data_IF_742262492041
#
_entry.id   IF_742262492041
#
_cell.length_a   1.000
_cell.length_b   1.000
_cell.length_c   1.000
_cell.angle_alpha   90.00
_cell.angle_beta   90.00
_cell.angle_gamma   90.00
#
_symmetry.space_group_name_H-M   'P 1'
#
loop_
_entity.id
_entity.type
_entity.pdbx_description
1 polymer ?
#
# COMPACT_ATOMS: atom_id res chain seq x y z
N UNK A 1 -11.07 15.24 61.62
CA UNK A 1 -11.57 13.14 61.19
C UNK A 1 -9.93 13.10 62.28
N UNK A 2 -10.63 12.31 64.02
CA UNK A 2 -10.14 12.21 64.65
C UNK A 2 -9.26 11.02 65.04
N UNK A 3 -8.08 10.91 65.92
CA UNK A 3 -7.21 9.62 65.22
C UNK A 3 -7.70 8.33 65.44
N UNK A 4 -8.83 8.58 65.77
CA UNK A 4 -9.78 6.99 66.72
C UNK A 4 -10.17 6.45 65.36
N UNK A 5 -10.50 7.17 63.95
CA UNK A 5 -10.88 6.97 62.54
C UNK A 5 -9.31 6.33 62.42
N UNK A 6 -8.33 7.07 62.10
CA UNK A 6 -6.99 6.47 61.72
C UNK A 6 -6.73 4.89 62.13
N UNK A 7 -7.52 4.84 63.05
CA UNK A 7 -6.68 3.22 63.86
C UNK A 7 -7.85 2.22 63.22
N UNK A 8 -8.89 2.64 62.86
CA UNK A 8 -10.00 1.92 62.78
C UNK A 8 -9.69 1.12 61.27
N UNK A 9 -9.01 1.90 60.61
CA UNK A 9 -8.59 1.73 58.89
C UNK A 9 -7.45 1.05 59.29
N UNK A 10 -6.56 1.24 60.00
CA UNK A 10 -5.42 0.55 60.06
C UNK A 10 -5.23 -0.83 60.80
N UNK A 11 -6.53 -1.40 61.82
CA UNK A 11 -6.94 -2.57 61.67
C UNK A 11 -7.71 -3.44 61.07
N UNK A 12 -7.95 -2.89 60.12
CA UNK A 12 -8.71 -3.29 58.81
C UNK A 12 -7.48 -4.04 57.73
N UNK A 13 -6.53 -3.82 57.61
CA UNK A 13 -5.24 -4.37 57.22
C UNK A 13 -4.61 -5.12 57.30
N UNK A 14 -5.09 -5.23 58.65
CA UNK A 14 -4.16 -7.19 59.96
C UNK A 14 -4.85 -8.34 59.67
N UNK A 15 -5.79 -8.41 59.24
CA UNK A 15 -6.49 -9.66 58.47
C UNK A 15 -6.51 -10.69 57.15
N UNK A 16 -5.64 -9.74 56.19
CA UNK A 16 -5.06 -10.34 55.13
C UNK A 16 -4.37 -11.60 55.63
N UNK A 17 -4.82 -12.37 56.03
CA UNK A 17 -4.25 -14.17 55.70
C UNK A 17 -3.39 -13.98 54.75
N UNK A 18 -2.65 -13.82 54.81
CA UNK A 18 -1.86 -14.45 53.49
C UNK A 18 -1.50 -16.15 53.68
N UNK A 19 -2.75 -16.62 53.32
CA UNK A 19 -2.33 -18.44 53.52
C UNK A 19 -1.32 -18.33 52.54
N UNK A 20 0.37 -18.54 53.14
CA UNK A 20 1.30 -18.86 52.48
C UNK A 20 0.69 -20.57 52.47
N UNK A 21 0.84 -20.66 50.65
CA UNK A 21 0.47 -22.06 50.07
C UNK A 21 2.02 -22.83 50.09
N UNK A 22 1.93 -23.45 51.69
CA UNK A 22 3.54 -24.21 51.26
C UNK A 22 2.88 -25.26 50.53
N UNK A 23 3.70 -25.20 49.09
CA UNK A 23 3.69 -26.29 48.35
C UNK A 23 4.61 -27.68 48.66
N UNK A 24 4.17 -28.32 49.28
CA UNK A 24 5.41 -29.59 49.78
C UNK A 24 5.24 -30.24 48.69
N UNK A 25 6.49 -30.37 48.00
CA UNK A 25 7.13 -30.53 46.52
C UNK A 25 8.45 -31.11 47.05
N UNK A 26 9.16 -32.10 45.74
CA UNK A 26 10.10 -31.53 45.58
C UNK A 26 10.98 -30.78 44.48
N UNK A 27 11.91 -30.12 44.82
CA UNK A 27 12.88 -29.18 43.95
C UNK A 27 12.72 -29.97 42.61
N UNK A 28 13.22 -30.79 42.25
CA UNK A 28 13.05 -31.32 40.74
C UNK A 28 11.36 -31.77 40.70
N UNK A 29 11.01 -31.65 39.39
CA UNK A 29 9.95 -31.94 39.28
C UNK A 29 9.24 -33.47 38.84
N UNK A 30 8.50 -34.51 38.29
CA UNK A 30 8.49 -35.58 37.41
C UNK A 30 8.75 -36.76 39.23
N UNK A 31 9.39 -36.37 40.24
CA UNK A 31 9.79 -36.83 41.41
C UNK A 31 9.31 -36.88 42.97
N UNK A 32 9.11 -38.08 43.71
CA UNK A 32 8.38 -37.78 44.82
C UNK A 32 9.06 -38.81 45.81
N UNK A 33 8.72 -38.68 47.39
CA UNK A 33 8.84 -39.36 48.15
C UNK A 33 9.63 -38.52 49.03
N UNK A 34 10.27 -38.82 50.85
CA UNK A 34 11.22 -37.96 51.57
C UNK A 34 12.54 -37.38 50.90
N UNK A 35 13.05 -38.43 49.98
CA UNK A 35 14.18 -37.48 49.60
C UNK A 35 14.02 -37.41 47.90
N UNK A 36 13.18 -37.34 47.52
CA UNK A 36 12.75 -37.14 45.89
C UNK A 36 13.89 -37.75 44.99
N UNK A 37 14.13 -38.89 45.71
CA UNK A 37 14.53 -40.17 44.09
C UNK A 37 13.66 -40.78 43.60
N UNK A 38 12.29 -40.78 44.08
CA UNK A 38 11.42 -42.02 43.39
C UNK A 38 10.82 -40.80 42.36
N UNK A 39 10.79 -41.71 40.65
CA UNK A 39 9.97 -40.97 40.16
C UNK A 39 8.46 -40.99 40.09
N UNK A 40 7.52 -40.00 39.48
CA UNK A 40 6.49 -40.19 39.48
C UNK A 40 5.60 -41.52 38.96
N UNK A 41 4.44 -42.25 39.02
CA UNK A 41 4.19 -43.39 38.88
C UNK A 41 3.72 -43.02 37.49
N UNK A 42 3.42 -42.21 36.78
CA UNK A 42 3.02 -42.01 35.43
C UNK A 42 4.24 -41.41 34.76
N UNK A 43 4.61 -41.37 33.71
CA UNK A 43 6.08 -40.85 32.93
C UNK A 43 5.45 -39.46 32.61
N UNK A 44 3.94 -39.02 31.92
CA UNK A 44 3.53 -37.69 32.02
C UNK A 44 2.46 -36.97 33.03
N UNK A 45 3.09 -37.37 34.60
CA UNK A 45 3.22 -36.85 35.54
C UNK A 45 4.04 -35.82 35.55
N UNK A 46 3.36 -34.35 35.68
CA UNK A 46 4.98 -33.15 35.94
C UNK A 46 4.50 -33.32 37.21
N UNK A 47 3.65 -33.26 38.24
CA UNK A 47 3.38 -32.97 39.66
C UNK A 47 2.98 -34.31 40.08
N UNK A 48 3.49 -35.07 40.87
CA UNK A 48 2.79 -35.51 42.04
C UNK A 48 3.22 -35.57 43.57
N UNK A 49 2.23 -35.95 44.23
CA UNK A 49 2.06 -35.64 45.74
C UNK A 49 3.16 -36.23 46.33
N UNK A 50 3.97 -35.64 47.32
CA UNK A 50 4.96 -36.11 47.97
C UNK A 50 5.14 -37.56 48.78
N UNK A 51 4.14 -38.10 49.01
CA UNK A 51 3.55 -39.45 50.36
C UNK A 51 3.21 -40.02 49.49
N UNK A 52 2.01 -39.72 47.98
CA UNK A 52 1.51 -41.06 47.95
C UNK A 52 1.97 -41.49 46.54
N UNK A 53 2.35 -40.16 45.74
CA UNK A 53 2.98 -40.42 44.08
C UNK A 53 1.27 -40.13 43.18
N UNK A 54 0.32 -39.84 44.05
CA UNK A 54 -0.89 -39.52 43.42
C UNK A 54 -0.54 -38.16 42.45
N UNK A 55 -1.20 -38.34 41.27
CA UNK A 55 -0.62 -37.12 40.02
C UNK A 55 -1.72 -36.03 40.28
N UNK A 56 -0.71 -34.98 40.62
CA UNK A 56 -1.68 -33.60 40.78
C UNK A 56 -1.38 -32.65 39.60
N UNK A 57 -0.78 -32.73 38.28
CA UNK A 57 -0.84 -32.09 37.26
C UNK A 57 0.07 -32.75 36.18
N UNK A 58 -0.43 -32.64 35.25
CA UNK A 58 0.34 -33.57 34.27
C UNK A 58 1.17 -32.26 32.99
N UNK A 59 1.92 -33.00 32.64
CA UNK A 59 2.87 -32.30 31.65
C UNK A 59 2.18 -31.69 30.33
N UNK A 60 2.72 -30.86 29.92
CA UNK A 60 1.40 -30.41 28.91
C UNK A 60 1.16 -31.60 27.34
N UNK A 61 0.26 -31.35 26.58
CA UNK A 61 0.14 -32.64 25.91
C UNK A 61 -1.08 -33.79 26.20
N UNK A 62 -1.15 -33.61 27.86
CA UNK A 62 -1.88 -34.56 28.41
C UNK A 62 -2.86 -34.10 29.36
N UNK A 63 -4.01 -34.86 29.79
CA UNK A 63 -4.91 -35.25 30.74
C UNK A 63 -4.95 -36.32 31.04
N UNK A 64 -6.53 -36.34 31.94
CA UNK A 64 -6.97 -37.10 32.58
C UNK A 64 -6.47 -37.07 33.91
N UNK A 65 -6.56 -38.39 35.12
CA UNK A 65 -6.36 -38.24 36.56
C UNK A 65 -5.12 -38.72 36.78
N UNK A 66 -4.42 -39.61 35.50
CA UNK A 66 -3.07 -40.22 35.77
C UNK A 66 -1.98 -39.47 34.62
N UNK A 67 -2.89 -38.62 33.45
CA UNK A 67 -2.20 -37.79 32.74
C UNK A 67 -1.75 -38.76 31.23
N UNK A 68 -2.96 -39.95 31.27
CA UNK A 68 -2.99 -41.34 30.51
C UNK A 68 -3.52 -40.71 28.99
N UNK A 69 -4.10 -39.48 28.95
CA UNK A 69 -5.05 -39.23 27.45
C UNK A 69 -3.97 -38.22 26.80
N UNK A 70 -3.24 -37.99 25.66
CA UNK A 70 -3.26 -37.13 25.13
C UNK A 70 -4.11 -35.90 24.47
N UNK A 71 -3.62 -34.70 24.79
CA UNK A 71 -4.82 -33.67 23.82
C UNK A 71 -5.19 -34.26 22.52
N UNK A 72 -6.25 -34.04 22.28
CA UNK A 72 -6.76 -33.71 20.89
C UNK A 72 -6.40 -32.94 19.99
N UNK A 73 -6.38 -33.14 18.92
CA UNK A 73 -5.84 -31.94 17.60
C UNK A 73 -6.49 -31.21 17.52
N UNK A 74 -5.86 -30.11 17.68
CA UNK A 74 -6.11 -28.59 17.69
C UNK A 74 -6.45 -28.07 19.29
N UNK A 75 -6.11 -28.70 20.43
CA UNK A 75 -5.92 -28.39 21.76
C UNK A 75 -4.72 -28.33 22.00
N UNK A 76 -3.76 -27.85 22.84
CA UNK A 76 -2.96 -27.89 23.67
C UNK A 76 -2.33 -27.49 25.20
N UNK A 77 -1.30 -27.97 25.57
CA UNK A 77 -1.12 -27.25 27.21
C UNK A 77 -1.27 -28.18 28.17
N UNK A 78 -1.30 -27.68 29.71
CA UNK A 78 -1.44 -28.57 30.69
C UNK A 78 -2.85 -28.76 30.71
N UNK A 79 -3.56 -29.92 30.16
CA UNK A 79 -4.76 -30.61 30.93
C UNK A 79 -5.67 -30.22 29.59
N UNK A 80 -4.81 -29.71 28.03
CA UNK A 80 -5.71 -29.59 26.85
C UNK A 80 -6.86 -28.64 26.97
N UNK A 81 -6.01 -27.31 27.65
CA UNK A 81 -7.37 -25.94 28.16
C UNK A 81 -7.03 -25.16 27.16
N UNK A 82 -5.87 -25.20 26.02
CA UNK A 82 -5.90 -24.03 25.16
C UNK A 82 -6.19 -24.38 23.65
N UNK A 83 -6.37 -23.91 22.79
CA UNK A 83 -7.09 -23.97 21.64
C UNK A 83 -6.09 -23.57 20.53
N UNK A 84 -5.66 -24.06 19.22
CA UNK A 84 -4.87 -23.67 18.13
C UNK A 84 -5.91 -23.61 16.96
N UNK A 85 -5.84 -22.30 16.68
CA UNK A 85 -6.83 -21.08 16.12
C UNK A 85 -6.71 -20.71 14.21
N UNK A 86 -5.24 -20.34 14.44
CA UNK A 86 -4.98 -20.22 13.03
C UNK A 86 -3.87 -20.89 12.51
N UNK A 87 -3.75 -21.75 12.36
CA UNK A 87 -2.28 -22.63 11.90
C UNK A 87 -2.99 -23.07 10.76
N UNK A 88 -2.49 -23.24 9.81
CA UNK A 88 -2.97 -23.75 8.51
C UNK A 88 -2.78 -25.16 8.41
N UNK A 89 -2.08 -25.70 9.16
CA UNK A 89 -3.19 -26.74 9.27
C UNK A 89 -3.37 -27.45 10.64
N UNK A 90 -4.72 -27.61 11.42
CA UNK A 90 -4.75 -27.48 12.89
C UNK A 90 -4.42 -28.73 13.23
N UNK A 91 -4.30 -29.80 12.24
CA UNK A 91 -3.47 -31.30 12.66
C UNK A 91 -2.05 -31.45 13.29
N UNK A 92 -1.09 -30.27 12.77
CA UNK A 92 0.06 -30.00 13.05
C UNK A 92 0.24 -29.01 13.72
N UNK A 93 -1.03 -28.77 14.30
CA UNK A 93 -0.35 -27.92 15.90
C UNK A 93 0.51 -28.67 16.89
N UNK A 94 1.07 -28.36 17.65
CA UNK A 94 1.91 -28.88 18.83
C UNK A 94 1.04 -29.12 20.09
N UNK A 95 0.54 -30.38 20.13
CA UNK A 95 -0.37 -30.45 21.59
C UNK A 95 0.68 -30.16 22.58
N UNK A 96 2.05 -29.88 23.18
CA UNK A 96 2.52 -29.09 24.40
C UNK A 96 2.76 -28.27 24.23
N UNK A 97 2.96 -26.95 23.19
CA UNK A 97 3.53 -26.40 23.69
C UNK A 97 2.06 -24.99 22.33
N UNK A 98 0.96 -25.89 21.72
CA UNK A 98 0.57 -25.35 20.90
C UNK A 98 1.23 -24.22 19.20
N UNK A 99 2.50 -24.76 18.94
CA UNK A 99 3.12 -24.46 18.12
C UNK A 99 2.31 -24.79 17.14
N UNK A 100 2.39 -23.74 15.62
CA UNK A 100 1.65 -24.23 14.23
C UNK A 100 2.97 -24.50 13.65
N UNK A 101 3.86 -26.09 13.32
CA UNK A 101 4.36 -26.21 12.53
C UNK A 101 4.23 -26.21 11.34
N UNK A 102 3.36 -25.84 10.29
CA UNK A 102 3.08 -25.46 9.65
C UNK A 102 3.29 -23.89 8.89
N UNK A 103 3.10 -23.48 9.44
CA UNK A 103 2.59 -21.85 10.29
C UNK A 103 1.57 -21.21 10.20
N UNK A 104 1.24 -20.11 9.68
CA UNK A 104 -0.16 -19.25 10.03
C UNK A 104 -1.10 -19.55 9.23
N UNK A 105 -2.22 -19.18 8.98
CA UNK A 105 -3.36 -19.52 8.19
C UNK A 105 -3.21 -17.42 8.08
N UNK A 106 -3.48 -16.86 6.52
CA UNK A 106 -3.67 -15.75 6.33
C UNK A 106 -4.53 -14.97 7.00
N UNK A 107 -3.34 -13.55 7.36
CA UNK A 107 -3.55 -12.59 8.21
C UNK A 107 -3.37 -12.72 9.62
N UNK A 108 -2.59 -13.75 9.78
CA UNK A 108 -1.70 -14.00 11.42
C UNK A 108 -0.38 -14.68 11.28
N UNK A 109 0.05 -14.47 12.33
CA UNK A 109 1.65 -14.92 12.44
C UNK A 109 2.41 -15.26 13.97
N UNK A 110 3.34 -15.51 13.99
CA UNK A 110 3.79 -16.26 15.27
C UNK A 110 3.85 -17.52 15.46
N UNK A 111 4.66 -17.92 16.41
CA UNK A 111 4.15 -19.60 16.67
C UNK A 111 3.27 -20.05 16.90
N UNK A 112 2.46 -19.38 17.50
CA UNK A 112 1.08 -19.55 17.80
C UNK A 112 -0.14 -18.85 16.96
N UNK A 113 0.31 -18.40 15.70
CA UNK A 113 -0.54 -17.91 14.82
C UNK A 113 -1.93 -16.81 15.72
N UNK A 114 -1.24 -16.41 17.04
CA UNK A 114 -2.16 -15.55 17.51
C UNK A 114 -2.05 -13.80 17.37
N UNK A 115 -0.92 -13.51 16.52
CA UNK A 115 -1.10 -12.14 16.17
C UNK A 115 -1.31 -11.72 14.57
N UNK A 116 -2.44 -10.83 14.70
CA UNK A 116 -2.61 -10.68 13.13
C UNK A 116 -1.57 -10.15 12.60
N UNK A 117 -1.96 -9.82 11.43
CA UNK A 117 -0.70 -8.98 10.65
C UNK A 117 -0.32 -7.55 10.75
N UNK A 118 0.63 -7.37 11.07
CA UNK A 118 0.86 -5.39 10.84
C UNK A 118 0.23 -4.80 9.86
N UNK A 119 -0.14 -3.36 10.05
CA UNK A 119 -0.60 -2.84 8.56
C UNK A 119 0.98 -2.83 7.73
N UNK A 120 0.52 -3.12 6.54
CA UNK A 120 1.45 -3.00 5.17
C UNK A 120 1.72 -4.83 4.67
N UNK A 121 0.91 -5.06 5.45
CA UNK A 121 1.36 -7.08 5.50
C UNK A 121 0.31 -7.94 5.54
N UNK A 122 0.43 -8.97 4.41
CA UNK A 122 -1.03 -9.57 4.24
C UNK A 122 -0.40 -11.48 4.13
N UNK A 123 -1.89 -12.22 4.34
CA UNK A 123 -1.40 -13.66 3.25
C UNK A 123 -1.12 -14.51 4.57
N UNK A 124 -0.37 -15.39 4.15
CA UNK A 124 0.31 -16.87 5.01
C UNK A 124 1.87 -16.36 5.26
N UNK A 125 1.19 -16.13 7.39
CA UNK A 125 2.56 -16.12 7.95
C UNK A 125 3.07 -14.44 7.74
N UNK A 126 2.28 -13.48 6.94
CA UNK A 126 1.78 -12.10 6.99
C UNK A 126 3.08 -11.56 5.88
N UNK A 127 3.76 -12.61 4.97
CA UNK A 127 4.75 -12.62 4.03
C UNK A 127 4.30 -12.14 3.08
N UNK A 128 3.43 -11.54 2.50
CA UNK A 128 2.89 -10.70 1.54
C UNK A 128 3.02 -9.07 2.17
N UNK A 129 3.17 -8.33 1.32
CA UNK A 129 3.13 -6.63 1.62
C UNK A 129 1.83 -6.30 0.83
N UNK A 130 1.34 -5.07 1.37
CA UNK A 130 0.17 -4.30 0.70
C UNK A 130 0.86 -3.58 -0.60
N UNK A 131 -0.55 -2.74 -1.61
CA UNK A 131 0.06 -2.24 -2.64
C UNK A 131 -0.31 -0.96 -1.79
N UNK A 132 -0.44 0.02 -3.33
CA UNK A 132 -0.81 1.59 -3.26
C UNK A 132 -2.16 1.67 -2.83
N UNK A 133 -2.68 1.46 -2.05
CA UNK A 133 -4.19 1.64 -0.97
C UNK A 133 -4.48 2.94 -0.65
N UNK A 134 -5.91 3.37 -1.53
CA UNK A 134 -6.08 4.71 -1.15
C UNK A 134 -6.37 5.18 0.58
N UNK A 135 -6.05 6.54 0.88
CA UNK A 135 -6.37 7.00 2.32
C UNK A 135 -5.35 6.25 3.16
N UNK A 136 -4.18 5.59 2.96
CA UNK A 136 -3.34 5.02 3.98
C UNK A 136 -4.21 3.83 4.96
N UNK A 137 -5.89 3.32 4.39
CA UNK A 137 -6.18 2.75 5.02
C UNK A 137 -5.02 1.03 4.85
N UNK A 138 -4.87 0.25 5.82
CA UNK A 138 -4.37 -0.62 5.48
C UNK A 138 -4.74 -1.84 4.79
N UNK A 139 -5.02 -2.12 3.82
CA UNK A 139 -5.14 -3.35 2.96
C UNK A 139 -5.70 -4.19 3.98
N UNK A 140 -6.65 -5.36 3.44
CA UNK A 140 -6.74 -6.65 4.10
C UNK A 140 -5.77 -7.33 4.33
N UNK A 141 -5.84 -7.68 5.50
CA UNK A 141 -4.57 -8.61 6.45
C UNK A 141 -4.90 -10.11 5.60
N UNK A 142 -5.72 -10.66 5.15
CA UNK A 142 -6.21 -11.90 4.55
C UNK A 142 -5.44 -11.80 3.21
N UNK A 143 -5.95 -11.22 2.58
CA UNK A 143 -5.96 -11.47 0.89
C UNK A 143 -5.81 -10.48 -0.02
N UNK A 144 -5.25 -8.81 0.88
CA UNK A 144 -4.30 -8.04 0.59
C UNK A 144 -4.85 -6.85 0.12
N UNK A 145 -6.00 -7.00 0.03
CA UNK A 145 -7.17 -5.98 -1.41
C UNK A 145 -7.66 -4.83 -0.81
N UNK A 146 -7.35 -3.85 -1.83
CA UNK A 146 -7.69 -2.35 -1.04
C UNK A 146 -9.43 -1.95 -1.21
N UNK A 147 -9.50 -2.13 0.05
CA UNK A 147 -11.65 -2.17 0.01
C UNK A 147 -11.53 -0.32 -0.66
N UNK A 148 -10.67 0.31 -0.57
CA UNK A 148 -10.84 1.58 -0.81
C UNK A 148 -10.79 2.17 -2.25
N UNK A 149 -10.30 1.12 -2.93
CA UNK A 149 -9.57 0.89 -4.34
C UNK A 149 -8.26 1.91 -4.56
N UNK A 150 -7.22 1.98 -5.37
CA UNK A 150 -6.13 2.47 -5.39
C UNK A 150 -5.94 4.07 -5.53
N UNK A 151 -4.32 4.40 -5.29
CA UNK A 151 -4.27 5.72 -5.34
C UNK A 151 -4.02 5.97 -6.69
N UNK A 152 -3.60 7.05 -7.15
CA UNK A 152 -3.83 7.55 -8.11
C UNK A 152 -2.17 6.92 -8.94
N UNK A 153 -2.72 6.44 -10.95
CA UNK A 153 -1.02 5.60 -10.96
C UNK A 153 -0.93 4.89 -10.64
N UNK A 154 -2.51 4.04 -9.85
CA UNK A 154 -1.97 2.08 -9.57
C UNK A 154 -3.81 1.62 -9.89
N UNK A 155 -3.72 0.34 -10.19
CA UNK A 155 -4.46 -0.37 -10.68
C UNK A 155 -4.70 -1.92 -10.03
N UNK A 156 -5.98 -2.72 -10.18
CA UNK A 156 -6.41 -3.85 -9.58
C UNK A 156 -6.68 -3.70 -8.07
N UNK A 157 -6.85 -4.79 -7.82
CA UNK A 157 -7.48 -5.02 -6.46
C UNK A 157 -6.53 -4.97 -5.57
N UNK A 158 -5.62 -5.26 -5.92
CA UNK A 158 -4.13 -5.43 -4.66
C UNK A 158 -3.56 -3.96 -5.07
N UNK A 159 -3.75 -2.85 -5.64
CA UNK A 159 -3.01 -1.64 -6.20
C UNK A 159 -1.48 -1.97 -5.97
N UNK A 160 -1.20 -2.91 -6.54
CA UNK A 160 0.44 -3.35 -6.71
C UNK A 160 0.56 -3.09 -8.58
N UNK A 161 0.08 -2.72 -9.70
CA UNK A 161 -0.20 -2.31 -10.86
C UNK A 161 -0.02 -0.85 -11.36
N UNK A 162 1.01 -0.69 -11.66
CA UNK A 162 1.49 0.75 -12.14
C UNK A 162 0.53 0.84 -13.63
N UNK A 163 -0.12 2.13 -13.90
CA UNK A 163 -0.76 1.95 -15.08
C UNK A 163 -0.08 2.15 -16.02
N UNK A 164 -0.65 1.68 -17.32
CA UNK A 164 0.32 1.12 -18.45
C UNK A 164 0.83 2.50 -18.77
N UNK A 165 1.82 2.52 -19.68
CA UNK A 165 2.16 3.89 -20.86
C UNK A 165 1.41 4.45 -21.48
N UNK A 166 1.16 5.83 -21.04
CA UNK A 166 -0.35 6.38 -21.70
C UNK A 166 -1.54 6.54 -20.98
N UNK A 167 -1.62 6.22 -19.98
CA UNK A 167 -2.69 6.08 -19.07
C UNK A 167 -2.40 6.54 -17.72
N UNK A 168 -3.47 7.47 -17.03
CA UNK A 168 -2.99 8.01 -15.46
C UNK A 168 -4.18 8.06 -14.96
N UNK A 169 -3.93 8.63 -13.58
CA UNK A 169 -4.96 8.88 -12.70
C UNK A 169 -5.55 7.97 -11.40
N UNK A 170 -6.86 8.05 -11.21
CA UNK A 170 -7.38 6.89 -10.46
C UNK A 170 -7.83 6.03 -10.93
N UNK A 171 -7.90 4.50 -11.05
CA UNK A 171 -7.82 3.00 -11.59
C UNK A 171 -7.24 3.51 -13.06
N UNK A 172 -6.55 4.33 -13.53
CA UNK A 172 -6.24 4.41 -15.05
C UNK A 172 -7.04 4.59 -15.91
N UNK A 173 -8.09 5.44 -15.49
CA UNK A 173 -9.19 5.39 -16.66
C UNK A 173 -8.96 7.05 -17.22
N UNK A 174 -7.74 7.22 -17.20
CA UNK A 174 -7.23 8.87 -17.99
C UNK A 174 -6.53 8.20 -19.16
N UNK A 175 -6.16 9.16 -20.17
CA UNK A 175 -5.44 8.92 -21.15
C UNK A 175 -4.54 10.65 -21.34
N UNK A 176 -3.30 10.12 -21.10
CA UNK A 176 -2.43 10.98 -21.70
C UNK A 176 -2.32 11.52 -23.04
N UNK A 177 -2.24 13.30 -22.74
CA UNK A 177 -2.23 14.23 -24.18
C UNK A 177 -0.63 13.82 -24.67
N UNK A 178 -0.86 14.60 -25.64
CA UNK A 178 0.19 14.54 -26.69
C UNK A 178 1.78 14.85 -26.30
N UNK A 179 2.23 14.48 -25.11
CA UNK A 179 3.28 14.78 -24.49
C UNK A 179 4.55 14.12 -25.73
N UNK A 180 5.63 14.37 -26.04
CA UNK A 180 7.20 14.55 -26.81
C UNK A 180 7.40 13.39 -26.69
N UNK A 181 7.28 12.42 -25.38
CA UNK A 181 7.60 10.96 -25.35
C UNK A 181 6.50 10.49 -24.33
N UNK A 182 6.24 9.55 -24.76
CA UNK A 182 4.34 9.35 -24.32
C UNK A 182 5.03 8.53 -23.22
N UNK A 183 6.01 7.74 -22.94
CA UNK A 183 6.19 6.91 -21.52
C UNK A 183 6.95 7.95 -20.49
N UNK A 184 7.22 9.38 -20.61
CA UNK A 184 7.70 10.58 -20.14
C UNK A 184 6.09 11.21 -19.30
N UNK A 185 4.89 10.40 -19.56
CA UNK A 185 3.29 11.15 -19.12
C UNK A 185 3.30 10.77 -17.92
N UNK A 186 3.47 11.34 -16.74
CA UNK A 186 3.14 10.78 -15.16
C UNK A 186 1.37 10.00 -15.12
N UNK A 187 1.77 8.75 -14.97
CA UNK A 187 0.87 7.96 -14.24
C UNK A 187 -0.02 8.12 -13.11
N UNK A 188 0.31 9.57 -12.54
CA UNK A 188 -0.23 9.85 -11.45
C UNK A 188 -1.52 11.25 -11.76
N UNK A 189 -0.73 12.25 -12.25
CA UNK A 189 -1.82 13.15 -13.06
C UNK A 189 -1.80 13.44 -14.64
N UNK A 190 -0.94 13.26 -15.21
CA UNK A 190 -0.99 12.92 -16.66
C UNK A 190 -0.07 14.41 -17.22
N UNK A 191 0.63 13.98 -16.41
CA UNK A 191 1.57 15.74 -16.64
C UNK A 191 3.15 15.16 -17.22
N UNK A 192 3.46 16.00 -18.66
CA UNK A 192 3.87 15.75 -19.61
C UNK A 192 5.52 16.42 -19.09
N UNK A 193 6.65 15.41 -18.44
CA UNK A 193 7.48 15.88 -17.77
C UNK A 193 8.64 16.26 -18.88
N UNK A 194 8.25 16.21 -20.46
CA UNK A 194 9.17 16.42 -21.58
C UNK A 194 8.87 17.77 -22.12
N UNK A 195 7.47 18.34 -21.80
CA UNK A 195 6.43 19.07 -22.53
C UNK A 195 6.05 18.74 -23.60
N UNK A 196 5.21 19.36 -24.59
CA UNK A 196 4.43 19.08 -25.21
C UNK A 196 4.83 19.04 -27.10
N UNK A 197 4.05 17.83 -27.56
CA UNK A 197 4.44 17.77 -29.13
C UNK A 197 4.06 19.26 -29.51
N UNK A 198 4.32 19.56 -30.83
CA UNK A 198 4.17 20.31 -31.38
C UNK A 198 2.19 20.87 -31.32
N UNK A 199 1.23 22.35 -31.37
CA UNK A 199 0.32 22.04 -31.83
C UNK A 199 -0.29 21.65 -30.57
N UNK A 200 0.21 21.65 -28.94
CA UNK A 200 -0.48 21.49 -27.46
C UNK A 200 0.46 22.24 -26.82
N UNK A 201 -0.33 22.34 -25.66
CA UNK A 201 0.08 23.33 -24.62
C UNK A 201 -0.34 23.10 -23.33
N UNK A 202 -0.27 23.25 -22.15
CA UNK A 202 -0.38 22.91 -20.84
C UNK A 202 -0.12 21.74 -20.46
N UNK A 203 -0.23 21.65 -18.76
CA UNK A 203 1.37 20.59 -18.41
C UNK A 203 0.69 19.31 -18.96
N UNK A 204 -0.93 18.89 -19.48
CA UNK A 204 -1.14 17.51 -19.62
C UNK A 204 -1.45 17.27 -21.41
N UNK A 205 -0.75 18.58 -22.12
CA UNK A 205 -0.49 18.33 -23.51
C UNK A 205 -1.68 18.22 -24.21
N UNK A 206 -3.06 18.37 -23.56
CA UNK A 206 -4.54 18.07 -24.29
C UNK A 206 -5.03 19.40 -24.79
N UNK A 207 -4.15 20.29 -24.47
CA UNK A 207 -5.19 22.14 -24.93
C UNK A 207 -4.49 22.35 -26.57
N UNK A 208 -4.83 22.80 -27.40
CA UNK A 208 -4.56 23.28 -28.53
C UNK A 208 -3.53 24.29 -28.25
N UNK A 209 -3.09 24.74 -28.95
CA UNK A 209 -2.35 26.16 -29.43
C UNK A 209 -3.12 27.19 -29.76
N UNK A 210 -2.93 28.19 -28.73
CA UNK A 210 -4.04 29.30 -29.37
C UNK A 210 -3.38 29.97 -30.50
N UNK A 211 -4.84 30.88 -31.04
CA UNK A 211 -4.81 31.27 -32.61
C UNK A 211 -3.17 32.39 -32.47
N UNK A 212 -2.32 31.65 -33.49
CA UNK A 212 -1.41 33.16 -33.69
C UNK A 212 -0.23 32.49 -33.11
N UNK A 213 -0.19 30.98 -32.48
CA UNK A 213 1.00 30.04 -32.02
C UNK A 213 1.08 28.87 -32.65
N UNK A 214 2.04 28.49 -32.73
CA UNK A 214 2.68 27.12 -33.11
C UNK A 214 3.91 26.58 -32.61
N UNK A 215 4.23 25.54 -32.90
CA UNK A 215 5.27 24.75 -32.03
C UNK A 215 5.06 23.67 -30.91
N UNK A 216 6.21 23.48 -30.74
CA UNK A 216 6.71 22.45 -29.72
C UNK A 216 6.47 23.47 -28.31
N UNK A 217 5.44 23.17 -27.23
CA UNK A 217 4.70 23.94 -26.05
C UNK A 217 3.85 25.48 -26.53
N UNK A 218 3.83 25.67 -28.16
CA UNK A 218 3.54 26.48 -28.59
C UNK A 218 4.52 27.72 -28.07
N UNK A 219 5.06 27.26 -28.49
CA UNK A 219 6.75 28.37 -28.06
C UNK A 219 7.19 29.67 -29.49
N UNK A 220 6.70 28.97 -30.41
CA UNK A 220 6.58 30.03 -31.62
C UNK A 220 5.28 30.70 -32.10
N UNK A 221 5.57 31.67 -32.04
CA UNK A 221 5.30 32.93 -32.98
C UNK A 221 4.90 32.83 -34.35
N UNK A 222 3.51 32.89 -34.75
CA UNK A 222 3.35 32.90 -36.50
C UNK A 222 3.68 34.36 -36.48
N UNK A 223 4.77 35.01 -37.19
CA UNK A 223 5.03 36.43 -37.35
C UNK A 223 4.43 37.26 -37.97
N UNK A 224 2.49 36.59 -38.17
CA UNK A 224 2.10 37.60 -38.92
C UNK A 224 0.52 37.12 -39.03
N UNK A 225 0.41 36.80 -37.29
CA UNK A 225 -1.16 37.38 -37.48
C UNK A 225 -1.99 38.02 -37.90
N UNK A 226 -1.44 39.50 -38.10
CA UNK A 226 -2.08 40.32 -38.54
C UNK A 226 -1.80 40.59 -40.38
N UNK A 227 -1.14 39.98 -40.82
CA UNK A 227 -0.91 39.46 -42.36
C UNK A 227 -1.44 38.51 -43.14
N UNK A 228 -1.47 37.57 -42.14
CA UNK A 228 -2.33 36.38 -42.52
C UNK A 228 -3.25 35.71 -42.57
N UNK A 229 -3.98 35.13 -42.97
CA UNK A 229 -5.22 34.45 -43.02
C UNK A 229 -5.34 33.06 -42.73
N UNK A 230 -5.83 32.85 -41.57
CA UNK A 230 -5.93 31.32 -40.51
C UNK A 230 -4.65 31.02 -40.72
N UNK A 231 -3.70 31.16 -39.61
CA UNK A 231 -2.63 30.90 -39.31
C UNK A 231 -2.56 29.17 -39.01
N UNK A 232 -1.93 28.26 -39.35
CA UNK A 232 -2.22 26.88 -39.30
C UNK A 232 -1.51 26.36 -38.13
N UNK A 233 -2.24 26.16 -36.87
CA UNK A 233 -1.68 26.14 -35.31
C UNK A 233 -0.42 24.91 -35.70
N UNK A 234 -0.80 23.70 -37.12
CA UNK A 234 0.50 22.69 -37.03
C UNK A 234 2.24 23.46 -37.61
N UNK A 235 1.86 24.46 -38.58
CA UNK A 235 3.02 24.72 -39.19
C UNK A 235 3.57 26.21 -39.54
N UNK A 236 2.93 26.94 -39.07
CA UNK A 236 2.61 28.54 -38.58
C UNK A 236 3.40 28.78 -39.71
N UNK A 237 2.40 28.11 -40.91
CA UNK A 237 1.77 29.13 -42.33
C UNK A 237 0.34 29.27 -42.65
N UNK A 238 -0.14 29.90 -43.80
CA UNK A 238 -1.33 30.90 -43.97
C UNK A 238 -2.42 30.07 -44.65
N UNK A 239 -2.52 29.00 -43.64
CA UNK A 239 -4.26 28.05 -44.70
C UNK A 239 -5.26 28.89 -45.58
N UNK A 240 -5.37 30.31 -45.74
CA UNK A 240 -6.36 30.94 -46.42
C UNK A 240 -5.51 32.39 -47.29
N UNK A 241 -3.74 32.00 -47.19
CA UNK A 241 -3.05 32.67 -47.50
C UNK A 241 -2.51 34.20 -47.25
N UNK A 242 -2.43 34.76 -47.77
CA UNK A 242 -1.86 36.20 -47.18
C UNK A 242 -2.79 37.41 -47.69
N UNK A 243 -2.85 38.27 -46.62
CA UNK A 243 -3.72 39.37 -46.06
C UNK A 243 -3.69 40.40 -47.56
N UNK A 244 -4.56 41.42 -48.03
CA UNK A 244 -4.19 41.91 -49.15
C UNK A 244 -3.00 42.82 -48.96
N UNK A 245 -1.58 42.72 -49.69
CA UNK A 245 -0.56 43.46 -50.00
C UNK A 245 0.90 42.91 -48.90
N UNK A 246 0.32 41.53 -48.79
CA UNK A 246 1.27 40.99 -48.33
C UNK A 246 1.66 39.53 -49.21
N UNK A 247 2.78 39.19 -49.24
CA UNK A 247 3.30 37.64 -50.39
C UNK A 247 4.37 37.19 -49.70
N UNK A 248 4.69 35.96 -49.72
CA UNK A 248 5.70 34.98 -49.45
C UNK A 248 4.87 34.28 -48.67
N UNK A 249 5.54 32.71 -48.42
CA UNK A 249 5.33 31.67 -47.86
C UNK A 249 4.19 31.93 -46.46
N UNK A 250 5.27 32.83 -45.54
CA UNK A 250 4.71 33.22 -44.61
C UNK A 250 4.08 34.44 -44.25
N UNK A 251 3.74 35.36 -45.36
CA UNK A 251 3.25 36.58 -45.33
C UNK A 251 4.25 37.48 -44.72
N UNK A 252 5.72 37.30 -45.18
CA UNK A 252 6.48 38.32 -44.74
C UNK A 252 7.19 39.78 -45.41
N UNK A 253 6.49 39.59 -46.96
CA UNK A 253 6.69 40.60 -47.47
C UNK A 253 5.65 41.50 -47.86
N UNK A 254 6.03 43.19 -47.66
CA UNK A 254 4.48 43.79 -48.20
C UNK A 254 4.92 44.12 -49.77
N UNK A 255 3.55 43.83 -50.53
CA UNK A 255 3.80 44.43 -52.21
C UNK A 255 4.13 45.44 -52.67
N UNK A 256 5.11 46.01 -52.91
CA UNK A 256 5.99 46.89 -52.98
C UNK A 256 5.03 47.70 -54.32
N UNK A 257 4.22 48.95 -53.98
CA UNK A 257 3.53 49.16 -55.68
C UNK A 257 4.86 49.39 -56.10
N UNK A 258 4.98 49.32 -57.95
CA UNK A 258 6.16 49.23 -58.58
C UNK A 258 5.57 51.09 -59.00
N UNK A 259 7.04 51.83 -58.00
CA UNK A 259 7.41 53.05 -58.93
C UNK A 259 6.58 52.81 -60.02
N UNK A 260 6.04 54.27 -60.23
CA UNK A 260 5.80 55.69 -61.41
C UNK A 260 6.76 54.80 -62.79
N UNK A 261 5.43 54.96 -63.27
CA UNK A 261 5.20 54.91 -65.12
C UNK A 261 5.81 55.96 -65.32
N UNK A 262 6.98 56.68 -65.19
CA UNK A 262 7.11 57.90 -66.25
C UNK A 262 6.54 58.04 -67.54
N UNK A 263 5.78 58.29 -67.87
CA UNK A 263 5.04 58.51 -69.33
C UNK A 263 6.13 59.50 -70.10
N UNK A 264 7.39 59.22 -70.39
CA UNK A 264 7.78 59.90 -71.25
C UNK A 264 6.97 60.63 -72.27
N UNK A 265 6.79 61.89 -72.19
CA UNK A 265 6.18 62.81 -73.31
C UNK A 265 6.63 62.28 -75.00
N UNK A 266 6.41 62.43 -75.59
CA UNK A 266 6.70 62.11 -77.06
C UNK A 266 5.85 63.59 -77.70
N UNK A 267 6.80 64.25 -77.87
CA UNK A 267 6.65 65.42 -78.77
C UNK A 267 7.09 65.47 -80.14
N UNK A 268 6.20 65.32 -81.01
CA UNK A 268 6.56 64.99 -82.78
C UNK A 268 5.90 66.60 -83.09
N UNK A 269 6.54 67.67 -82.97
CA UNK A 269 6.46 69.11 -83.88
C UNK A 269 8.02 68.96 -84.54
N UNK A 270 7.41 69.09 -86.18
CA UNK A 270 8.88 69.07 -87.26
C UNK A 270 9.22 67.70 -87.90
N UNK A 271 9.06 67.40 -89.49
CA UNK A 271 8.95 68.15 -90.27
C UNK A 271 8.33 68.18 -91.85
#
# INVERSE_FOLDING_TARGET
>A
MSLSDVLAVWLCLLTVSQAYVEVYGCPATGYFGSNCSVPCPDVNCQYCHIKTGTCQGCKPGYKGHRCEITCERGTYGAGCKETCEHCRDVNQCSVNNGTCLTGCDAGFKGDLCKTACDRGSYGYDCKETCGHCRDRYPCSNINGWCLTGCDPGYQGDLCKTSCDIGSYGSECNETCGHCRAVDHCSNINGTCLTGCDADYQGDSCKTLCPVGYFGQDCSDTCINSYTCDGCSDVSGSCDYGCRPGWIGYFCQKRMQERSKVRRLAVDKSGR
#
